data_IF_445977932427
#
_entry.id   IF_445977932427
#
_cell.length_a   1.000
_cell.length_b   1.000
_cell.length_c   1.000
_cell.angle_alpha   90.00
_cell.angle_beta   90.00
_cell.angle_gamma   90.00
#
_symmetry.space_group_name_H-M   'P 1'
#
loop_
_entity.id
_entity.type
_entity.pdbx_description
1 polymer ?
#
# COMPACT_ATOMS: atom_id res chain seq x y z
N UNK A 1 6.64 -12.68 1.03
CA UNK A 1 6.40 -10.82 1.13
C UNK A 1 5.49 -9.95 0.20
N UNK A 2 4.90 -9.29 0.03
CA UNK A 2 4.95 -8.43 -0.50
C UNK A 2 3.98 -7.61 -0.24
N UNK A 3 4.32 -6.19 -0.87
CA UNK A 3 3.50 -4.74 -0.42
C UNK A 3 2.05 -4.20 -1.63
N UNK A 4 0.99 -4.43 -1.53
CA UNK A 4 -0.03 -3.72 -2.29
C UNK A 4 -0.94 -2.39 -1.69
N UNK A 5 -0.74 -1.68 -2.89
CA UNK A 5 -1.35 -0.54 -2.44
C UNK A 5 -2.19 -0.22 -3.13
N UNK A 6 -3.32 -0.05 -2.35
CA UNK A 6 -4.85 0.41 -2.55
C UNK A 6 -5.10 2.17 -2.44
N UNK A 7 -5.64 2.54 -3.54
CA UNK A 7 -6.46 3.54 -3.94
C UNK A 7 -7.79 3.47 -3.05
N UNK A 8 -8.07 4.13 -2.35
CA UNK A 8 -9.29 4.34 -1.53
C UNK A 8 -10.15 5.03 -2.60
N UNK A 9 -11.46 4.54 -2.61
CA UNK A 9 -12.82 5.33 -3.56
C UNK A 9 -12.46 6.78 -3.64
N UNK A 10 -12.31 7.90 -2.65
CA UNK A 10 -12.05 8.99 -2.57
C UNK A 10 -11.10 9.77 -3.37
N UNK A 11 -10.16 8.51 -4.28
CA UNK A 11 -9.14 8.89 -4.63
C UNK A 11 -7.70 9.77 -3.66
N UNK A 12 -7.84 9.89 -2.83
CA UNK A 12 -7.12 11.07 -1.87
C UNK A 12 -6.55 10.61 -1.02
N UNK A 13 -6.78 9.09 -1.21
CA UNK A 13 -5.67 8.04 0.35
C UNK A 13 -5.70 7.10 -0.39
N UNK A 14 -3.96 6.73 -0.42
CA UNK A 14 -3.17 5.40 -0.52
C UNK A 14 -2.81 4.71 0.27
N UNK A 15 -3.54 3.45 0.15
CA UNK A 15 -3.41 2.35 1.67
C UNK A 15 -2.53 1.29 1.33
N UNK A 16 -1.15 0.98 1.98
CA UNK A 16 0.01 0.06 1.62
C UNK A 16 -0.99 -1.29 2.84
N UNK A 17 -1.00 -2.62 2.41
CA UNK A 17 -1.14 -3.60 2.80
C UNK A 17 0.46 -4.73 2.85
N UNK A 18 1.03 -4.87 3.97
CA UNK A 18 1.66 -5.80 3.97
C UNK A 18 0.90 -7.64 3.38
N UNK A 19 0.97 -8.18 2.17
CA UNK A 19 0.69 -9.43 2.57
C UNK A 19 1.85 -10.07 2.43
N UNK A 20 1.36 -11.07 3.56
CA UNK A 20 2.31 -12.18 4.27
C UNK A 20 2.25 -13.64 3.23
N UNK A 21 3.30 -14.48 3.26
CA UNK A 21 3.12 -15.72 2.36
C UNK A 21 2.12 -16.37 2.78
N UNK A 22 1.62 -16.41 4.16
CA UNK A 22 0.62 -17.06 4.73
C UNK A 22 -1.19 -16.74 4.25
N UNK A 23 -0.62 -15.38 3.11
CA UNK A 23 -2.28 -14.83 2.87
C UNK A 23 -2.65 -13.52 3.30
N UNK A 24 -2.21 -13.58 4.62
CA UNK A 24 -2.66 -12.54 5.37
C UNK A 24 -2.10 -10.85 5.28
N UNK A 25 -3.41 -10.27 5.09
CA UNK A 25 -3.01 -9.24 4.81
C UNK A 25 -2.99 -8.01 6.17
N UNK A 26 -1.84 -7.21 6.08
CA UNK A 26 -1.71 -6.14 7.18
C UNK A 26 -1.63 -4.95 7.00
N UNK A 27 -2.45 -3.82 7.66
CA UNK A 27 -1.95 -2.15 6.93
C UNK A 27 -0.93 -2.06 7.69
N UNK A 28 -0.04 -1.32 6.66
CA UNK A 28 1.76 -1.32 6.95
C UNK A 28 1.65 0.21 6.85
N UNK A 29 0.63 0.93 6.13
CA UNK A 29 0.88 2.45 6.43
C UNK A 29 0.00 3.33 5.60
N UNK A 30 -0.88 4.26 5.88
CA UNK A 30 -1.76 4.87 4.67
C UNK A 30 -1.01 6.34 4.36
N UNK A 31 -1.19 7.00 3.36
CA UNK A 31 -1.23 7.99 2.68
C UNK A 31 -2.40 8.68 2.54
N UNK A 32 -2.63 10.53 3.26
CA UNK A 32 -3.67 11.54 2.68
C UNK A 32 -3.01 12.08 2.02
N UNK A 33 -2.08 12.00 1.41
CA UNK A 33 -0.80 13.07 0.66
C UNK A 33 -0.56 12.35 -0.73
N UNK A 34 -0.59 11.21 -1.25
CA UNK A 34 -0.61 10.46 -2.02
C UNK A 34 1.00 9.86 -2.40
N UNK A 35 0.95 9.50 -3.80
CA UNK A 35 1.98 8.09 -3.61
C UNK A 35 2.72 8.44 -2.91
N UNK A 36 3.97 9.42 -3.04
CA UNK A 36 5.14 9.66 -2.56
C UNK A 36 5.58 10.14 -1.27
N UNK A 37 4.24 10.29 -0.62
CA UNK A 37 4.38 10.44 1.19
C UNK A 37 4.12 8.90 1.39
N UNK A 38 3.52 8.05 0.59
CA UNK A 38 3.23 6.14 0.87
C UNK A 38 4.75 5.93 1.00
N UNK A 39 5.42 5.85 -0.46
CA UNK A 39 6.70 5.42 -0.98
C UNK A 39 7.85 6.04 0.24
N UNK A 40 7.60 6.90 0.87
CA UNK A 40 9.02 7.58 1.39
C UNK A 40 8.84 6.57 2.95
N UNK A 41 7.30 6.97 3.11
CA UNK A 41 7.01 5.77 4.68
C UNK A 41 7.35 4.18 4.60
N UNK A 42 7.60 3.89 3.25
CA UNK A 42 7.88 2.66 3.23
C UNK A 42 9.03 2.45 3.25
N UNK A 43 9.86 3.43 2.08
CA UNK A 43 11.19 3.65 2.31
C UNK A 43 11.75 3.57 3.88
N UNK A 44 11.15 4.29 4.76
CA UNK A 44 11.59 4.67 6.08
C UNK A 44 11.62 3.02 7.01
N UNK A 45 10.70 2.70 6.64
CA UNK A 45 10.29 1.14 7.32
C UNK A 45 11.38 0.02 6.75
N UNK A 46 12.48 0.85 6.00
CA UNK A 46 13.61 -0.56 5.57
C UNK A 46 12.87 -1.96 4.87
N UNK A 47 11.37 -1.43 4.16
CA UNK A 47 10.55 -2.27 3.27
C UNK A 47 11.33 -2.54 2.07
N UNK A 48 12.00 -1.72 1.27
CA UNK A 48 12.45 -0.94 -0.22
C UNK A 48 12.70 -2.71 -0.90
N UNK A 49 13.17 -3.38 0.09
CA UNK A 49 13.51 -4.80 -1.22
C UNK A 49 12.32 -5.39 -1.22
N UNK A 50 10.90 -5.40 -1.23
CA UNK A 50 9.56 -6.10 -1.23
C UNK A 50 9.30 -5.36 -2.76
N UNK A 51 9.00 -6.33 -3.39
CA UNK A 51 7.80 -5.63 -4.25
C UNK A 51 6.55 -5.51 -3.74
N UNK A 52 6.50 -3.72 -4.56
CA UNK A 52 4.98 -2.62 -4.36
C UNK A 52 4.50 -2.51 -5.82
N UNK A 53 3.37 -3.44 -4.94
CA UNK A 53 2.49 -3.53 -6.57
C UNK A 53 1.47 -2.37 -6.33
N UNK A 54 0.83 -1.54 -7.48
CA UNK A 54 -0.17 -0.75 -7.09
C UNK A 54 -1.05 -0.95 -7.72
N UNK A 55 -2.17 -1.06 -7.20
CA UNK A 55 -3.71 -1.10 -7.31
C UNK A 55 -4.48 0.44 -8.19
N UNK A 56 -4.30 0.77 -9.13
CA UNK A 56 -4.62 2.09 -9.50
C UNK A 56 -6.24 2.36 -9.64
N UNK A 57 -6.80 1.16 -10.24
CA UNK A 57 -8.26 1.50 -10.83
C UNK A 57 -9.12 0.46 -10.97
N UNK A 58 -9.30 -0.26 -9.46
CA UNK A 58 -9.75 -1.41 -8.91
C UNK A 58 -10.62 -1.05 -7.69
N UNK A 59 -11.23 0.28 -7.21
CA UNK A 59 -11.70 0.00 -6.21
C UNK A 59 -12.15 -1.28 -5.59
N UNK A 60 -11.93 -2.00 -4.26
CA UNK A 60 -12.17 -3.30 -3.88
C UNK A 60 -14.21 -3.30 -3.29
N UNK A 61 -14.78 -3.28 -4.47
CA UNK A 61 -16.38 -3.31 -4.16
C UNK A 61 -16.30 -3.96 -2.63
N UNK A 62 -16.81 -2.91 -1.76
CA UNK A 62 -17.11 -4.15 -0.42
C UNK A 62 -18.11 -5.01 -0.73
#
# INVERSE_FOLDING_TARGET
>A
MKIEVYENYDGSKLVAMLVKDDGKESELVRSEKGSDDLLNKIAAMNLSHLTVTFHWASARKQ
#
